data_IF_224323735241
#
_entry.id   IF_224323735241
#
_cell.length_a   1.000
_cell.length_b   1.000
_cell.length_c   1.000
_cell.angle_alpha   90.00
_cell.angle_beta   90.00
_cell.angle_gamma   90.00
#
_symmetry.space_group_name_H-M   'P 1'
#
loop_
_entity.id
_entity.type
_entity.pdbx_description
1 polymer ?
#
# COMPACT_ATOMS: atom_id res chain seq x y z
N UNK A 1 13.85 23.15 -3.80
CA UNK A 1 13.67 22.32 -4.67
C UNK A 1 13.69 20.68 -4.62
N UNK A 2 12.56 20.57 -3.63
CA UNK A 2 12.41 19.21 -3.50
C UNK A 2 12.56 18.32 -4.13
N UNK A 3 13.43 16.80 -4.30
CA UNK A 3 12.98 15.98 -4.87
C UNK A 3 11.32 15.34 -5.12
N UNK A 4 10.89 15.18 -6.25
CA UNK A 4 9.29 15.15 -6.29
C UNK A 4 10.00 13.71 -6.41
N UNK A 5 9.56 12.85 -5.27
CA UNK A 5 9.49 11.62 -5.01
C UNK A 5 8.92 10.75 -6.48
N UNK A 6 9.06 9.86 -6.88
CA UNK A 6 8.63 9.33 -8.43
C UNK A 6 7.14 8.17 -7.14
N UNK A 7 6.01 8.88 -7.70
CA UNK A 7 5.13 8.01 -7.50
C UNK A 7 4.43 7.06 -8.16
N UNK A 8 4.20 5.65 -7.70
CA UNK A 8 4.06 4.69 -8.04
C UNK A 8 2.90 4.42 -8.36
N UNK A 9 2.21 3.76 -9.34
CA UNK A 9 0.79 3.43 -9.13
C UNK A 9 0.56 2.26 -8.76
N UNK A 10 -0.11 1.45 -7.81
CA UNK A 10 -0.65 0.14 -7.49
C UNK A 10 -1.46 -0.33 -8.68
N UNK A 11 -1.41 -1.37 -9.11
CA UNK A 11 -2.40 -2.00 -9.59
C UNK A 11 -2.39 -3.67 -9.49
N UNK A 12 -3.16 -3.79 -8.31
CA UNK A 12 -3.30 -5.12 -8.09
C UNK A 12 -4.39 -6.21 -8.97
N UNK A 13 -4.38 -7.46 -9.25
CA UNK A 13 -5.27 -8.30 -9.81
C UNK A 13 -6.17 -8.73 -8.58
N UNK A 14 -7.11 -9.30 -8.69
CA UNK A 14 -8.15 -10.01 -8.04
C UNK A 14 -7.40 -11.03 -7.79
N UNK A 15 -6.42 -12.03 -8.03
CA UNK A 15 -5.96 -12.62 -7.13
C UNK A 15 -4.92 -12.06 -6.39
N UNK A 16 -4.63 -11.26 -6.23
CA UNK A 16 -3.30 -10.64 -5.50
C UNK A 16 -4.12 -10.01 -4.04
N UNK A 17 -5.48 -9.59 -4.90
CA UNK A 17 -6.08 -9.14 -3.61
C UNK A 17 -6.92 -9.99 -2.72
N UNK A 18 -7.04 -10.71 -3.25
CA UNK A 18 -7.43 -12.45 -3.03
C UNK A 18 -6.71 -12.97 -1.88
N UNK A 19 -5.54 -12.78 -1.98
CA UNK A 19 -4.35 -13.53 -1.41
C UNK A 19 -4.20 -12.63 -0.05
N UNK A 20 -3.65 -11.48 -0.62
CA UNK A 20 -3.14 -10.28 0.72
C UNK A 20 -4.70 -10.72 1.67
N UNK A 21 -5.79 -10.31 1.07
CA UNK A 21 -6.94 -10.40 1.98
C UNK A 21 -6.93 -11.79 2.73
N UNK A 22 -6.56 -12.81 2.52
CA UNK A 22 -6.17 -13.91 2.90
C UNK A 22 -4.73 -14.03 4.67
N UNK A 23 -3.87 -13.51 3.84
CA UNK A 23 -2.91 -13.02 5.16
C UNK A 23 -3.19 -12.20 6.36
N UNK A 24 -3.75 -11.22 5.77
CA UNK A 24 -4.80 -9.79 6.74
C UNK A 24 -5.48 -11.03 7.64
N UNK A 25 -5.83 -11.80 7.11
CA UNK A 25 -6.92 -12.83 8.38
C UNK A 25 -6.04 -14.18 9.17
N UNK A 26 -5.25 -14.16 8.91
CA UNK A 26 -3.68 -15.13 9.70
C UNK A 26 -3.61 -14.35 11.22
N UNK A 27 -3.93 -14.82 11.98
CA UNK A 27 -3.62 -14.51 13.64
C UNK A 27 -2.15 -14.24 13.20
N UNK A 28 -1.11 -14.65 12.83
CA UNK A 28 0.47 -15.05 13.25
C UNK A 28 0.85 -13.59 12.23
N UNK A 29 -0.30 -12.84 10.76
CA UNK A 29 0.59 -12.07 10.54
C UNK A 29 1.21 -10.91 11.26
N UNK A 30 2.17 -10.33 11.37
CA UNK A 30 2.44 -9.00 11.94
C UNK A 30 1.84 -7.82 11.78
N UNK A 31 1.69 -7.01 12.46
CA UNK A 31 1.61 -5.63 12.35
C UNK A 31 1.94 -4.75 11.22
N UNK A 32 3.16 -5.09 11.08
CA UNK A 32 4.47 -4.18 10.12
C UNK A 32 3.61 -4.97 8.94
N UNK A 33 3.33 -6.20 8.61
CA UNK A 33 2.86 -6.63 7.28
C UNK A 33 1.51 -6.26 7.28
N UNK A 34 0.52 -6.47 8.32
CA UNK A 34 -0.53 -5.93 8.05
C UNK A 34 -0.30 -4.42 7.49
N UNK A 35 -0.20 -3.92 8.05
CA UNK A 35 0.22 -2.11 7.22
C UNK A 35 0.34 -2.06 6.17
N UNK A 36 1.32 -2.43 5.49
CA UNK A 36 2.00 -2.84 4.32
C UNK A 36 1.08 -3.07 3.49
N UNK A 37 -0.07 -4.35 3.85
CA UNK A 37 -0.82 -4.94 2.90
C UNK A 37 -2.10 -3.92 2.68
N UNK A 38 -2.34 -3.28 3.69
CA UNK A 38 -3.49 -2.30 4.27
C UNK A 38 -3.18 -0.86 3.13
N UNK A 39 -1.38 0.06 3.25
CA UNK A 39 -1.28 0.98 2.44
C UNK A 39 -1.54 0.30 0.91
N UNK A 40 -0.79 -0.81 0.37
CA UNK A 40 -0.97 -1.41 -0.87
C UNK A 40 -2.97 -1.22 -1.44
N UNK A 41 -3.50 -2.12 -0.78
CA UNK A 41 -4.97 -1.35 -0.63
C UNK A 41 -5.30 -0.56 -1.23
N UNK A 42 -5.55 0.75 -0.01
CA UNK A 42 -6.02 2.22 -0.19
C UNK A 42 -5.28 2.69 -1.48
N UNK A 43 -3.63 2.08 -2.16
CA UNK A 43 -3.80 2.59 -3.55
C UNK A 43 -3.70 2.25 -4.42
N UNK A 44 -4.56 0.90 -4.67
CA UNK A 44 -4.82 0.40 -5.53
C UNK A 44 -6.01 0.82 -6.52
N UNK A 45 -5.20 1.06 -7.80
CA UNK A 45 -5.91 2.17 -8.85
C UNK A 45 -7.16 0.93 -9.56
N UNK A 46 -6.54 -0.26 -9.38
CA UNK A 46 -7.33 -1.21 -10.32
C UNK A 46 -8.80 -1.55 -9.32
N UNK A 47 -8.96 -1.23 -8.19
CA UNK A 47 -10.26 -1.28 -7.17
C UNK A 47 -10.75 0.15 -6.05
N UNK A 48 -11.08 0.73 -6.89
CA UNK A 48 -11.33 2.02 -5.91
C UNK A 48 -12.43 1.41 -4.39
N UNK A 49 -12.15 2.82 -3.62
CA UNK A 49 -11.77 4.27 -3.71
C UNK A 49 -10.23 4.20 -3.88
N UNK A 50 -9.46 4.46 -4.39
CA UNK A 50 -8.37 4.52 -4.39
C UNK A 50 -7.31 6.36 -3.52
N UNK A 51 -7.11 6.03 -2.70
CA UNK A 51 -6.03 6.90 -1.95
C UNK A 51 -4.83 7.54 -2.59
N UNK A 52 -5.00 9.07 -2.27
CA UNK A 52 -3.55 9.51 -2.89
C UNK A 52 -2.77 9.11 -1.23
N UNK A 53 -1.04 9.73 -1.71
CA UNK A 53 0.07 9.14 -0.91
C UNK A 53 0.06 10.02 0.46
N UNK A 54 -0.43 11.21 0.40
CA UNK A 54 -0.81 12.03 1.54
C UNK A 54 -2.05 11.82 1.98
N UNK A 55 -3.52 11.11 1.96
CA UNK A 55 -4.33 10.57 2.66
C UNK A 55 -3.87 9.43 3.03
N UNK A 56 -3.15 8.17 2.21
CA UNK A 56 -2.66 7.35 3.12
C UNK A 56 -1.94 7.56 4.03
N UNK A 57 -0.91 8.36 3.74
CA UNK A 57 -0.04 8.97 5.27
C UNK A 57 -0.60 9.31 6.06
N UNK A 58 -1.63 10.20 6.10
CA UNK A 58 -2.74 10.80 7.29
C UNK A 58 -3.05 9.41 7.82
N UNK A 59 -3.99 8.60 6.95
CA UNK A 59 -4.71 7.41 7.95
C UNK A 59 -4.00 6.37 8.39
N UNK A 60 -2.72 6.28 8.28
CA UNK A 60 -1.53 5.11 8.62
C UNK A 60 -0.73 5.55 9.84
N UNK A 61 -1.12 7.20 9.82
CA UNK A 61 -0.08 7.79 10.71
C UNK A 61 1.75 7.67 10.20
N UNK A 62 1.91 7.55 8.63
CA UNK A 62 3.22 7.61 8.59
C UNK A 62 3.56 8.52 7.42
N UNK A 63 4.76 8.63 6.92
CA UNK A 63 5.20 9.48 5.83
C UNK A 63 5.03 8.70 4.75
N UNK A 64 4.89 9.91 3.55
CA UNK A 64 4.98 9.96 2.33
C UNK A 64 6.07 8.68 1.82
N UNK A 65 7.41 8.82 2.21
CA UNK A 65 8.86 8.11 1.85
C UNK A 65 8.30 6.60 2.44
N UNK A 66 7.78 6.68 3.24
CA UNK A 66 7.48 4.97 3.93
C UNK A 66 7.02 4.25 2.89
N UNK A 67 5.76 5.16 2.89
CA UNK A 67 4.75 4.56 1.46
C UNK A 67 4.65 4.29 0.45
N UNK A 68 6.41 5.40 -0.30
CA UNK A 68 7.02 5.10 -1.25
C UNK A 68 8.00 3.70 -1.40
N UNK A 69 8.39 3.52 0.00
CA UNK A 69 9.35 2.34 -0.07
C UNK A 69 8.45 0.97 -0.04
N UNK A 70 7.22 0.69 0.51
CA UNK A 70 6.53 0.11 0.14
C UNK A 70 5.78 -0.22 -1.02
N UNK A 71 5.34 0.59 -2.01
CA UNK A 71 5.47 0.26 -3.18
C UNK A 71 5.86 -0.32 -3.79
N UNK A 72 7.17 0.25 -4.17
CA UNK A 72 8.24 0.41 -4.86
C UNK A 72 8.60 -1.36 -4.76
N UNK A 73 8.69 -2.09 -3.23
CA UNK A 73 8.81 -3.42 -3.48
C UNK A 73 7.98 -4.34 -3.93
N UNK A 74 6.98 -3.99 -4.28
CA UNK A 74 5.76 -4.54 -5.17
C UNK A 74 5.64 -4.98 -6.47
N UNK A 75 6.68 -3.61 -7.45
CA UNK A 75 6.88 -2.97 -8.89
C UNK A 75 8.17 -3.17 -9.18
N UNK A 76 8.99 -4.22 -8.59
CA UNK A 76 10.70 -4.88 -9.34
C UNK A 76 10.24 -6.20 -10.01
#
# INVERSE_FOLDING_TARGET
MTPTSKKYIVKLTDDELKRLNKILRQKNTSETLANRIRILKDMDANHPPVKTYKQCASDHGISEPTITNVVKKVRQ
#
